data_IF_304776352250
#
_entry.id   IF_304776352250
#
_cell.length_a   1.000
_cell.length_b   1.000
_cell.length_c   1.000
_cell.angle_alpha   90.00
_cell.angle_beta   90.00
_cell.angle_gamma   90.00
#
_symmetry.space_group_name_H-M   'P 1'
#
loop_
_entity.id
_entity.type
_entity.pdbx_description
1 polymer ?
#
# COMPACT_ATOMS: atom_id res chain seq x y z
N UNK A 1 26.06 -3.25 -7.64
CA UNK A 1 24.22 -3.41 -7.67
C UNK A 1 23.59 -2.26 -7.76
N UNK A 2 22.47 -2.55 -7.93
CA UNK A 2 22.00 -1.22 -8.90
C UNK A 2 20.75 -1.58 -7.38
N UNK A 3 20.10 -0.61 -6.69
CA UNK A 3 19.38 -1.00 -5.56
C UNK A 3 18.21 0.38 -5.99
N UNK A 4 17.00 -0.34 -5.97
CA UNK A 4 15.76 0.69 -6.31
C UNK A 4 14.59 0.30 -4.76
N UNK A 5 13.93 1.47 -4.78
CA UNK A 5 12.91 1.24 -4.25
C UNK A 5 11.76 0.92 -3.90
N UNK A 6 11.11 0.11 -3.32
CA UNK A 6 9.73 -0.13 -3.92
C UNK A 6 8.61 0.28 -2.97
N UNK A 7 7.36 0.86 -3.26
CA UNK A 7 6.25 1.83 -2.17
C UNK A 7 5.31 0.52 -2.35
N UNK A 8 4.64 0.63 -1.14
CA UNK A 8 3.13 0.39 -0.98
C UNK A 8 2.69 1.86 -1.25
N UNK A 9 1.21 1.28 -1.30
CA UNK A 9 0.35 3.10 -2.15
C UNK A 9 -0.48 3.33 -1.04
N UNK A 10 -1.45 2.48 -0.57
CA UNK A 10 -2.40 2.75 0.53
C UNK A 10 -1.92 2.45 1.68
N UNK A 11 -1.79 4.04 2.50
CA UNK A 11 -1.34 4.47 4.02
C UNK A 11 0.14 4.60 4.05
N UNK A 12 0.86 4.57 2.67
CA UNK A 12 2.36 4.78 2.49
C UNK A 12 2.34 6.06 2.24
N UNK A 13 1.99 6.13 0.44
CA UNK A 13 1.94 6.79 -0.43
C UNK A 13 1.04 8.14 0.15
N UNK A 14 -0.37 7.31 -0.20
CA UNK A 14 -1.54 7.91 -0.64
C UNK A 14 -2.19 7.95 1.11
N UNK A 15 -3.16 8.73 1.89
CA UNK A 15 -3.95 8.48 2.48
C UNK A 15 -5.39 8.07 1.58
N UNK A 16 -5.75 7.14 1.69
CA UNK A 16 -6.92 7.10 0.44
C UNK A 16 -7.73 5.92 1.82
N UNK A 17 -7.91 6.41 2.88
CA UNK A 17 -9.16 5.49 3.86
C UNK A 17 -10.43 6.69 3.76
N UNK A 18 -10.25 7.51 3.91
CA UNK A 18 -11.66 8.57 3.50
C UNK A 18 -12.67 7.88 2.38
N UNK A 19 -11.65 8.18 1.25
CA UNK A 19 -12.39 7.38 0.06
C UNK A 19 -12.97 6.15 0.17
N UNK A 20 -11.84 4.95 0.86
CA UNK A 20 -12.31 3.76 1.18
C UNK A 20 -13.89 3.27 2.08
N UNK A 21 -13.45 4.32 3.03
CA UNK A 21 -14.60 4.55 4.33
C UNK A 21 -15.97 4.87 3.33
N UNK A 22 -15.81 5.93 2.83
CA UNK A 22 -17.32 6.56 1.90
C UNK A 22 -17.61 4.74 1.27
N UNK A 23 -16.46 4.48 0.22
CA UNK A 23 -17.18 3.32 -1.02
C UNK A 23 -17.75 1.68 0.31
N UNK A 24 -16.70 1.57 1.41
CA UNK A 24 -17.47 0.79 2.16
C UNK A 24 -18.71 1.28 2.86
N UNK A 25 -19.01 2.16 2.99
CA UNK A 25 -20.54 2.41 3.53
C UNK A 25 -21.54 2.67 2.59
N UNK A 26 -20.88 3.21 1.18
CA UNK A 26 -21.75 3.18 0.30
C UNK A 26 -22.39 1.35 -0.15
N UNK A 27 -21.44 0.82 -0.06
CA UNK A 27 -21.46 -0.65 -0.18
C UNK A 27 -23.01 -1.30 0.75
N UNK A 28 -22.37 -0.87 2.11
CA UNK A 28 -22.94 -1.19 3.09
C UNK A 28 -24.77 -0.91 3.23
N UNK A 29 -24.81 0.44 2.92
CA UNK A 29 -26.07 0.98 2.76
C UNK A 29 -26.78 0.65 1.67
N UNK A 30 -26.32 0.14 0.87
CA UNK A 30 -27.28 -0.50 -0.10
C UNK A 30 -27.80 -1.88 0.68
N UNK A 31 -27.86 -2.82 1.09
CA UNK A 31 -28.16 -3.58 1.45
C UNK A 31 -28.79 -3.60 3.14
N UNK A 32 -28.65 -2.17 3.64
CA UNK A 32 -29.39 -2.22 4.73
C UNK A 32 -28.16 -2.22 6.46
N UNK A 33 -27.15 -2.57 6.42
CA UNK A 33 -26.21 -3.48 6.80
C UNK A 33 -25.73 -1.92 8.02
N UNK A 34 -25.20 -2.17 8.93
CA UNK A 34 -24.80 -1.20 10.04
C UNK A 34 -23.31 -0.40 9.21
N UNK A 35 -23.21 1.09 9.05
CA UNK A 35 -22.22 1.72 8.62
C UNK A 35 -21.13 1.28 9.58
N UNK A 36 -19.80 1.47 8.69
CA UNK A 36 -18.10 1.21 9.63
C UNK A 36 -17.77 3.03 10.31
N UNK A 37 -17.55 3.11 11.28
CA UNK A 37 -16.44 3.73 11.34
C UNK A 37 -15.29 4.35 10.35
N UNK A 38 -14.41 5.30 10.30
CA UNK A 38 -13.00 5.84 9.63
C UNK A 38 -12.98 4.67 10.57
N UNK A 39 -12.07 4.07 11.49
CA UNK A 39 -11.25 3.82 12.59
C UNK A 39 -11.55 2.28 12.27
N UNK A 40 -12.55 1.42 11.92
CA UNK A 40 -12.94 -0.03 11.68
C UNK A 40 -12.59 0.21 10.76
N UNK A 41 -12.78 0.76 9.12
CA UNK A 41 -12.37 0.28 7.75
C UNK A 41 -10.61 0.57 7.91
N UNK A 42 -10.09 1.47 8.70
CA UNK A 42 -8.63 1.27 9.29
C UNK A 42 -8.16 -0.30 9.20
N UNK A 43 -8.70 -0.70 10.37
CA UNK A 43 -8.23 -1.79 10.89
C UNK A 43 -8.91 -2.92 9.65
N UNK A 44 -9.40 -2.73 8.80
CA UNK A 44 -9.63 -4.12 7.84
C UNK A 44 -9.02 -3.53 6.67
N UNK A 45 -8.57 -2.63 6.13
CA UNK A 45 -7.83 -2.48 5.11
C UNK A 45 -6.09 -3.14 5.53
N UNK A 46 -5.71 -3.31 3.80
CA UNK A 46 -4.55 -3.67 3.75
C UNK A 46 -4.54 -5.39 2.76
N UNK A 47 -5.56 -6.35 3.49
CA UNK A 47 -5.69 -7.58 2.58
C UNK A 47 -6.29 -7.46 1.46
N UNK A 48 -6.89 -6.80 0.94
CA UNK A 48 -7.57 -6.36 -0.39
C UNK A 48 -8.64 -6.19 -0.70
N UNK A 49 -9.67 -6.08 -1.11
CA UNK A 49 -10.95 -5.40 -1.09
C UNK A 49 -11.61 -6.25 -0.64
N UNK A 50 -11.79 -7.72 -1.08
CA UNK A 50 -12.41 -8.71 -0.57
C UNK A 50 -12.21 -9.30 1.04
N UNK A 51 -11.36 -9.26 1.59
CA UNK A 51 -10.92 -9.28 2.91
C UNK A 51 -11.88 -7.91 3.73
N UNK A 52 -11.64 -6.48 3.34
CA UNK A 52 -11.94 -5.63 3.94
C UNK A 52 -13.85 -5.83 4.20
N UNK A 53 -14.08 -5.77 2.59
CA UNK A 53 -15.72 -6.45 2.91
C UNK A 53 -16.40 -7.39 3.54
N UNK A 54 -15.51 -8.55 3.60
CA UNK A 54 -15.72 -9.58 4.63
C UNK A 54 -15.59 -9.67 6.14
N UNK A 55 -14.58 -8.23 6.68
CA UNK A 55 -14.19 -8.03 7.72
C UNK A 55 -15.81 -6.61 7.73
N UNK A 56 -16.54 -5.57 6.92
CA UNK A 56 -17.23 -5.11 7.36
C UNK A 56 -18.72 -5.61 7.35
N UNK A 57 -18.73 -6.76 6.76
CA UNK A 57 -20.22 -7.01 6.96
C UNK A 57 -20.91 -7.66 7.93
N UNK A 58 -22.16 -7.92 8.67
CA UNK A 58 -22.32 -8.82 8.87
C UNK A 58 -21.71 -10.51 9.05
N UNK A 59 -21.65 -11.02 9.60
CA UNK A 59 -21.21 -12.64 10.02
C UNK A 59 -22.43 -13.29 9.07
N UNK A 60 -21.84 -14.44 8.37
CA UNK A 60 -23.19 -15.10 7.34
C UNK A 60 -23.31 -14.45 6.11
N UNK A 61 -22.92 -13.16 6.14
CA UNK A 61 -23.68 -12.01 4.97
C UNK A 61 -22.58 -12.78 3.69
N UNK A 62 -23.11 -12.46 2.33
CA UNK A 62 -22.54 -12.72 1.20
C UNK A 62 -21.08 -11.05 0.97
N UNK A 63 -20.59 -11.25 0.95
CA UNK A 63 -19.20 -10.06 0.50
C UNK A 63 -19.67 -9.89 -0.82
N UNK A 64 -20.32 -10.68 -1.88
CA UNK A 64 -19.85 -10.25 -3.41
C UNK A 64 -20.96 -9.07 -3.56
N UNK A 65 -22.06 -9.22 -3.31
CA UNK A 65 -22.87 -8.11 -4.20
C UNK A 65 -22.51 -6.84 -3.11
N UNK A 66 -22.13 -6.69 -2.40
CA UNK A 66 -21.02 -5.58 -1.38
C UNK A 66 -20.23 -5.35 -2.03
N UNK A 67 -19.48 -6.28 -2.03
CA UNK A 67 -17.88 -5.64 -3.11
C UNK A 67 -18.00 -5.46 -4.27
N UNK A 68 -19.28 -5.53 -4.88
CA UNK A 68 -19.76 -4.97 -5.98
C UNK A 68 -19.99 -3.48 -6.09
N UNK A 69 -21.04 -3.11 -5.17
CA UNK A 69 -21.20 -1.94 -4.95
C UNK A 69 -20.11 -1.45 -4.80
N UNK A 70 -19.16 -1.44 -3.77
CA UNK A 70 -18.22 -0.89 -3.43
C UNK A 70 -17.49 -0.74 -4.77
N UNK A 71 -16.84 -1.68 -5.40
CA UNK A 71 -16.26 -1.20 -6.84
C UNK A 71 -17.05 -0.34 -7.50
N UNK A 72 -18.36 -0.09 -7.90
CA UNK A 72 -19.22 1.01 -8.84
C UNK A 72 -18.64 1.98 -8.00
N UNK A 73 -19.06 1.98 -6.88
CA UNK A 73 -18.92 3.34 -6.01
C UNK A 73 -17.31 3.90 -5.87
N UNK A 74 -16.48 3.50 -5.89
CA UNK A 74 -15.13 3.64 -5.23
C UNK A 74 -14.23 4.17 -6.88
N UNK A 75 -14.44 3.28 -8.10
CA UNK A 75 -14.20 3.39 -9.20
C UNK A 75 -14.38 5.04 -10.00
N UNK A 76 -15.59 5.71 -9.24
CA UNK A 76 -15.87 7.22 -9.56
C UNK A 76 -15.08 7.85 -8.66
N UNK A 77 -14.88 7.34 -7.30
CA UNK A 77 -15.00 8.65 -6.09
C UNK A 77 -13.34 8.39 -5.18
N UNK A 78 -12.57 7.42 -5.60
CA UNK A 78 -11.14 7.17 -5.36
C UNK A 78 -10.40 8.13 -4.92
N UNK A 79 -10.63 9.53 -5.81
CA UNK A 79 -9.85 10.53 -6.04
C UNK A 79 -10.40 11.40 -4.97
N UNK A 80 -11.52 11.62 -4.03
CA UNK A 80 -12.51 13.02 -3.99
C UNK A 80 -11.74 13.35 -2.92
N UNK A 81 -10.99 12.41 -1.99
CA UNK A 81 -10.64 13.00 -0.64
C UNK A 81 -9.09 12.43 -0.36
N UNK A 82 -8.73 11.24 -1.55
CA UNK A 82 -7.37 10.92 -1.41
C UNK A 82 -6.20 11.84 -1.53
N UNK A 83 -5.35 11.83 -1.23
CA UNK A 83 -4.31 12.83 -1.15
C UNK A 83 -3.15 12.31 -0.67
N UNK A 84 -1.27 12.48 -1.36
CA UNK A 84 -0.29 12.26 -0.43
C UNK A 84 -0.30 12.48 0.49
N UNK A 85 0.45 11.79 1.30
CA UNK A 85 1.16 12.06 2.59
C UNK A 85 1.86 12.96 2.57
N UNK A 86 1.88 14.19 4.08
CA UNK A 86 2.64 15.61 4.14
C UNK A 86 4.03 14.77 3.58
N UNK A 87 4.52 15.89 3.00
CA UNK A 87 6.09 15.49 3.02
C UNK A 87 6.42 14.16 1.66
N UNK A 88 5.32 13.44 1.41
CA UNK A 88 5.78 12.57 0.25
C UNK A 88 6.33 12.84 -0.83
N UNK A 89 5.76 13.56 -1.93
CA UNK A 89 6.32 14.36 -2.60
C UNK A 89 7.51 14.75 -2.86
N UNK A 90 7.92 15.61 -1.58
CA UNK A 90 9.50 16.01 -1.50
C UNK A 90 10.65 14.92 -1.17
N UNK A 91 10.18 13.68 -0.59
CA UNK A 91 10.71 12.70 -0.17
C UNK A 91 11.35 12.08 -1.64
N UNK A 92 10.10 11.76 -2.40
CA UNK A 92 10.10 11.02 -3.96
C UNK A 92 11.24 12.43 -4.45
N UNK A 93 11.31 13.57 -4.37
CA UNK A 93 11.92 14.52 -5.49
C UNK A 93 12.87 14.62 -4.84
N UNK A 94 13.69 14.12 -3.79
CA UNK A 94 15.04 14.00 -3.03
C UNK A 94 15.40 12.70 -3.94
N UNK A 95 14.43 11.27 -3.22
CA UNK A 95 14.78 10.01 -4.02
C UNK A 95 14.90 9.71 -5.49
N UNK A 96 14.64 10.83 -6.02
CA UNK A 96 14.45 10.82 -7.51
C UNK A 96 15.41 10.33 -8.47
N UNK A 97 16.82 9.98 -8.15
CA UNK A 97 18.23 9.27 -8.76
C UNK A 97 17.43 7.87 -8.59
N UNK A 98 16.93 7.25 -7.34
CA UNK A 98 17.06 5.46 -7.90
C UNK A 98 15.98 5.54 -8.49
N UNK A 99 16.10 4.29 -8.97
CA UNK A 99 14.90 3.36 -9.47
C UNK A 99 13.62 3.62 -8.54
N UNK A 100 12.35 3.73 -9.09
CA UNK A 100 10.96 3.10 -8.16
C UNK A 100 10.26 2.35 -8.72
N UNK A 101 9.03 1.61 -7.88
CA UNK A 101 7.79 1.54 -8.43
C UNK A 101 7.22 1.04 -7.15
N UNK A 102 5.49 1.49 -7.67
CA UNK A 102 4.78 0.41 -6.73
C UNK A 102 4.26 -0.37 -6.73
N UNK A 103 3.92 -1.34 -5.35
CA UNK A 103 3.29 -2.47 -5.88
C UNK A 103 2.30 -2.57 -4.67
N UNK A 104 0.69 -2.83 -5.14
CA UNK A 104 -0.11 -2.95 -3.94
C UNK A 104 -0.90 -3.55 -4.21
N UNK A 105 -1.75 -4.28 -3.20
CA UNK A 105 -2.82 -5.21 -2.78
C UNK A 105 -4.16 -4.75 -3.85
N UNK A 106 -4.09 -3.28 -3.72
CA UNK A 106 -5.54 -2.60 -4.73
C UNK A 106 -5.57 -3.19 -6.27
N UNK A 107 -6.64 -3.21 -7.07
CA UNK A 107 -6.50 -3.73 -8.34
C UNK A 107 -5.93 -2.43 -8.85
N UNK A 108 -5.55 -3.47 -10.21
CA UNK A 108 -4.39 -3.06 -10.87
C UNK A 108 -4.96 -1.64 -11.77
N UNK A 109 -6.30 -1.49 -11.99
CA UNK A 109 -6.52 -0.42 -12.70
C UNK A 109 -6.68 0.45 -11.48
N UNK A 110 -7.16 0.79 -10.49
CA UNK A 110 -7.23 1.31 -9.49
C UNK A 110 -5.85 2.31 -9.57
N UNK A 111 -5.28 0.94 -9.02
CA UNK A 111 -3.42 1.67 -8.70
C UNK A 111 -3.18 2.65 -10.02
N UNK A 112 -3.19 2.17 -11.09
CA UNK A 112 -3.05 3.13 -12.26
C UNK A 112 -3.88 3.99 -12.24
N UNK A 113 -5.01 4.15 -12.29
CA UNK A 113 -5.80 5.36 -11.91
C UNK A 113 -5.23 6.51 -10.79
N UNK A 114 -4.82 6.16 -9.66
CA UNK A 114 -4.39 7.06 -9.19
C UNK A 114 -3.25 7.57 -9.19
N UNK A 115 -2.32 6.46 -9.90
CA UNK A 115 -0.57 6.91 -10.10
C UNK A 115 -0.48 7.80 -11.01
N UNK A 116 -1.15 7.76 -11.89
CA UNK A 116 -1.67 8.88 -13.16
C UNK A 116 -1.61 10.20 -12.70
N UNK A 117 -2.25 10.12 -11.57
CA UNK A 117 -3.08 11.81 -10.79
C UNK A 117 -1.74 11.76 -10.25
N UNK A 118 -1.00 10.92 -9.34
CA UNK A 118 -0.24 11.71 -8.12
C UNK A 118 1.64 10.94 -8.67
N UNK A 119 1.37 10.13 -9.39
CA UNK A 119 3.21 9.75 -9.55
C UNK A 119 3.30 9.18 -10.91
N UNK A 120 2.95 9.78 -12.21
CA UNK A 120 2.99 9.88 -13.71
C UNK A 120 4.07 9.29 -13.93
N UNK A 121 4.76 9.14 -13.13
CA UNK A 121 6.73 8.79 -13.68
C UNK A 121 6.99 7.47 -13.09
N UNK A 122 6.39 7.20 -12.67
CA UNK A 122 6.68 5.92 -11.66
C UNK A 122 5.66 4.62 -11.86
N UNK A 123 6.70 3.80 -12.26
CA UNK A 123 6.23 2.56 -12.46
C UNK A 123 5.35 1.77 -11.37
N UNK A 124 3.79 1.59 -11.94
CA UNK A 124 3.25 1.45 -10.64
C UNK A 124 2.23 -0.19 -11.20
N UNK A 125 2.13 -1.19 -9.92
CA UNK A 125 1.50 -2.27 -10.11
C UNK A 125 0.95 -2.57 -9.02
N UNK A 126 -0.72 -3.36 -9.18
CA UNK A 126 -1.41 -3.56 -8.46
C UNK A 126 -2.22 -5.09 -8.95
N UNK A 127 -2.74 -5.66 -8.37
CA UNK A 127 -3.36 -7.04 -7.51
C UNK A 127 -3.58 -7.21 -9.30
N UNK A 128 -3.77 -8.78 -9.72
CA UNK A 128 -4.05 -8.89 -11.09
C UNK A 128 -4.47 -10.61 -11.41
N UNK A 129 -4.79 -10.79 -11.58
CA UNK A 129 -4.78 -12.63 -11.98
C UNK A 129 -3.51 -13.05 -12.18
N UNK A 130 -2.60 -12.40 -12.78
CA UNK A 130 -1.23 -13.05 -13.16
C UNK A 130 -0.15 -12.86 -11.91
N UNK A 131 -0.56 -12.58 -10.74
CA UNK A 131 0.16 -12.14 -9.73
C UNK A 131 -0.31 -12.87 -8.65
N UNK A 132 0.70 -13.37 -7.65
CA UNK A 132 -0.15 -13.26 -6.26
C UNK A 132 -0.16 -11.94 -5.23
N UNK A 133 -1.16 -11.73 -4.52
CA UNK A 133 -1.10 -10.54 -4.11
C UNK A 133 -0.25 -10.89 -2.70
N UNK A 134 0.75 -9.78 -1.91
CA UNK A 134 1.06 -9.54 -1.14
C UNK A 134 0.11 -10.47 0.17
N UNK A 135 0.97 -11.46 1.36
CA UNK A 135 2.21 -11.09 1.33
C UNK A 135 3.36 -12.33 0.50
N UNK A 136 2.73 -12.63 -0.67
CA UNK A 136 3.60 -13.22 -1.42
C UNK A 136 4.23 -12.32 -2.55
N UNK A 137 5.58 -13.08 -2.55
CA UNK A 137 6.55 -11.92 -3.18
C UNK A 137 6.62 -11.27 -4.22
N UNK A 138 5.97 -12.11 -5.76
CA UNK A 138 6.22 -11.97 -6.77
C UNK A 138 5.59 -10.84 -7.48
N UNK A 139 4.51 -9.92 -6.46
CA UNK A 139 4.71 -8.39 -7.44
C UNK A 139 6.11 -7.50 -7.04
N UNK A 140 7.00 -8.31 -6.14
CA UNK A 140 7.94 -7.07 -5.23
C UNK A 140 9.45 -8.08 -6.57
N UNK A 141 9.06 -9.17 -7.18
CA UNK A 141 10.11 -9.68 -7.80
C UNK A 141 10.01 -9.03 -9.23
N UNK A 142 8.94 -8.88 -9.70
CA UNK A 142 8.15 -9.06 -11.06
C UNK A 142 8.82 -7.49 -10.95
N UNK A 143 8.19 -6.26 -10.05
CA UNK A 143 8.49 -4.71 -10.47
C UNK A 143 10.16 -4.41 -9.97
N UNK A 144 10.57 -5.26 -9.53
CA UNK A 144 12.35 -5.69 -9.51
C UNK A 144 13.06 -5.59 -10.70
N UNK A 145 12.55 -6.74 -11.48
CA UNK A 145 13.32 -7.28 -12.55
C UNK A 145 12.56 -6.05 -13.91
N UNK A 146 11.37 -5.27 -14.04
CA UNK A 146 10.84 -4.52 -15.16
C UNK A 146 11.28 -3.05 -14.63
N UNK A 147 11.79 -2.78 -13.22
CA UNK A 147 12.68 -1.50 -13.21
C UNK A 147 14.40 -1.80 -13.38
N UNK A 148 14.87 -2.65 -13.30
CA UNK A 148 15.75 -3.18 -13.61
C UNK A 148 16.73 -3.26 -12.48
N UNK A 149 16.57 -3.71 -11.58
CA UNK A 149 17.15 -3.49 -10.43
C UNK A 149 17.60 -4.95 -9.71
N UNK A 150 18.61 -5.17 -8.86
CA UNK A 150 19.28 -6.05 -8.25
C UNK A 150 18.33 -6.49 -7.11
N UNK A 151 18.56 -5.83 -6.50
CA UNK A 151 17.70 -5.51 -4.74
C UNK A 151 16.86 -4.41 -4.77
N UNK A 152 16.04 -4.22 -3.70
CA UNK A 152 15.27 -3.27 -3.39
C UNK A 152 15.14 -2.76 -1.91
N UNK A 153 14.46 -1.63 -1.28
CA UNK A 153 14.31 -1.61 0.10
C UNK A 153 12.56 -1.45 -0.45
N UNK A 154 11.67 -2.74 0.46
CA UNK A 154 10.31 -2.10 0.46
C UNK A 154 9.83 -1.28 1.60
N UNK A 155 8.84 -0.27 0.94
CA UNK A 155 8.74 0.36 2.24
C UNK A 155 6.86 0.13 2.08
N UNK A 156 6.36 0.02 3.22
CA UNK A 156 4.78 0.20 3.55
C UNK A 156 4.53 0.31 5.24
N UNK A 157 3.46 0.47 5.36
CA UNK A 157 2.54 0.56 6.52
C UNK A 157 2.12 -0.56 7.32
N UNK A 158 2.27 -1.68 6.92
CA UNK A 158 0.98 -2.85 7.52
C UNK A 158 2.50 -3.75 7.42
N UNK A 159 1.81 -4.74 8.46
CA UNK A 159 2.20 -6.20 8.54
C UNK A 159 2.65 -6.71 7.39
N UNK A 160 1.34 -6.72 6.26
CA UNK A 160 1.77 -7.29 5.16
C UNK A 160 3.41 -7.16 4.15
N UNK A 161 3.47 -5.88 4.44
CA UNK A 161 4.53 -5.37 4.06
C UNK A 161 6.08 -6.01 4.38
N UNK A 162 6.15 -6.30 5.17
CA UNK A 162 6.85 -6.35 6.36
C UNK A 162 7.10 -7.91 6.18
N UNK A 163 5.97 -8.76 6.02
CA UNK A 163 6.03 -10.14 5.42
C UNK A 163 6.58 -10.40 3.89
N UNK A 164 5.84 -8.96 3.09
CA UNK A 164 6.53 -9.26 1.55
C UNK A 164 7.69 -9.14 1.62
N UNK A 165 8.26 -7.89 2.16
CA UNK A 165 9.70 -7.66 2.19
C UNK A 165 10.52 -9.00 2.65
N UNK A 166 10.13 -9.53 3.88
CA UNK A 166 10.89 -10.15 3.86
C UNK A 166 10.59 -12.16 3.12
N UNK A 167 9.50 -12.11 2.42
CA UNK A 167 9.41 -13.32 1.69
C UNK A 167 10.13 -13.08 0.55
N UNK A 168 10.06 -11.81 -0.17
CA UNK A 168 10.84 -11.45 -1.66
C UNK A 168 12.63 -11.12 -0.78
N UNK A 169 13.11 -11.44 0.40
CA UNK A 169 14.19 -11.40 0.48
C UNK A 169 14.90 -10.04 0.44
N UNK A 170 14.19 -8.92 0.83
CA UNK A 170 14.04 -7.53 0.97
C UNK A 170 14.05 -7.07 2.31
N UNK A 171 15.26 -6.31 2.53
CA UNK A 171 14.84 -5.20 4.03
C UNK A 171 13.58 -4.28 3.67
N UNK A 172 12.85 -4.47 4.63
CA UNK A 172 11.73 -2.96 4.63
C UNK A 172 12.09 -1.99 5.38
N UNK A 173 11.22 -0.77 5.18
CA UNK A 173 11.04 0.37 5.85
C UNK A 173 9.59 0.31 6.04
N UNK A 174 9.09 0.42 7.46
CA UNK A 174 7.68 0.44 7.91
C UNK A 174 7.63 2.04 8.20
N UNK A 175 6.90 2.66 7.89
CA UNK A 175 6.30 3.95 8.23
C UNK A 175 5.31 3.43 9.35
N UNK A 176 4.89 4.91 10.10
CA UNK A 176 4.00 4.95 11.20
C UNK A 176 2.93 5.61 11.07
N UNK A 177 2.58 6.62 9.66
CA UNK A 177 1.54 7.78 9.10
C UNK A 177 0.10 6.83 9.09
N UNK A 178 0.71 5.21 8.35
CA UNK A 178 -0.32 4.72 8.12
C UNK A 178 -1.85 3.64 8.83
N UNK A 179 -1.90 2.27 8.41
CA UNK A 179 -3.34 1.84 9.35
C UNK A 179 -2.65 0.90 10.12
N UNK A 180 -0.98 0.66 10.12
CA UNK A 180 -0.78 0.13 11.25
C UNK A 180 0.02 0.27 12.48
N UNK A 181 0.23 -0.35 13.88
CA UNK A 181 0.87 0.45 14.58
C UNK A 181 1.98 -0.48 14.36
N UNK A 182 3.44 0.24 15.46
CA UNK A 182 4.20 -0.32 15.18
C UNK A 182 4.49 -1.83 15.87
N UNK A 183 3.62 -1.48 17.15
CA UNK A 183 3.66 -3.32 17.80
C UNK A 183 3.07 -4.03 16.54
N UNK A 184 1.64 -3.85 15.75
CA UNK A 184 1.81 -5.13 14.82
C UNK A 184 2.98 -5.64 13.95
N UNK A 185 3.71 -4.36 13.49
CA UNK A 185 4.43 -4.99 12.76
C UNK A 185 6.06 -5.44 13.01
N UNK A 186 6.12 -4.70 14.32
CA UNK A 186 6.94 -5.74 15.02
C UNK A 186 7.04 -7.38 15.57
N UNK A 187 5.97 -7.52 15.65
CA UNK A 187 4.96 -8.63 15.83
C UNK A 187 5.13 -10.04 14.83
N UNK A 188 5.60 -9.27 13.37
CA UNK A 188 5.69 -10.43 12.06
C UNK A 188 7.14 -9.77 11.61
N UNK A 189 7.64 -9.67 12.41
CA UNK A 189 9.84 -8.91 12.45
C UNK A 189 10.20 -7.76 11.95
N UNK A 190 9.30 -6.75 11.86
CA UNK A 190 9.28 -5.13 11.42
C UNK A 190 10.64 -4.44 12.32
N UNK A 191 11.55 -3.92 11.48
CA UNK A 191 12.69 -3.62 12.66
C UNK A 191 13.15 -2.20 12.22
N UNK A 192 13.41 -1.73 10.83
CA UNK A 192 13.72 -1.01 10.29
C UNK A 192 11.99 0.73 10.57
N UNK A 193 11.78 1.52 11.23
CA UNK A 193 10.77 2.33 11.38
C UNK A 193 10.91 3.64 11.07
N UNK A 194 10.28 4.65 10.27
CA UNK A 194 10.55 6.28 10.12
C UNK A 194 8.96 6.77 10.26
N UNK A 195 8.63 7.68 11.42
CA UNK A 195 7.77 8.23 12.27
C UNK A 195 7.59 9.46 10.95
N UNK A 196 7.85 10.02 10.91
CA UNK A 196 8.03 11.38 9.89
C UNK A 196 8.73 11.38 7.99
N UNK A 197 7.85 11.75 7.80
CA UNK A 197 7.95 12.14 6.27
C UNK A 197 9.52 12.47 5.95
N UNK A 198 9.49 13.84 6.80
CA UNK A 198 10.57 14.54 6.50
C UNK A 198 12.09 13.69 6.75
N UNK A 199 12.10 12.94 7.30
CA UNK A 199 13.04 11.50 7.59
C UNK A 199 13.37 10.34 6.61
N UNK A 200 12.34 10.93 6.01
CA UNK A 200 12.03 9.22 4.85
C UNK A 200 13.35 9.16 4.14
N UNK A 201 13.50 10.72 3.64
CA UNK A 201 15.04 10.32 1.96
C UNK A 201 15.98 9.84 3.10
N UNK A 202 16.72 10.39 4.12
CA UNK A 202 17.55 10.72 4.45
C UNK A 202 17.47 8.72 5.39
N UNK A 203 16.76 8.25 5.36
CA UNK A 203 16.99 6.97 6.33
C UNK A 203 17.20 6.08 5.20
N UNK A 204 16.22 5.95 3.91
CA UNK A 204 16.42 5.18 3.24
C UNK A 204 17.87 5.93 2.34
N UNK A 205 18.30 6.65 2.15
CA UNK A 205 19.74 6.59 1.67
C UNK A 205 20.56 6.02 2.62
N UNK A 206 20.97 6.03 3.80
CA UNK A 206 21.43 5.57 5.08
C UNK A 206 21.00 3.75 4.80
N UNK A 207 19.81 3.72 4.32
CA UNK A 207 19.82 1.66 4.23
C UNK A 207 20.26 1.34 2.47
N UNK A 208 20.21 2.42 1.80
CA UNK A 208 21.08 2.14 0.68
C UNK A 208 22.90 2.20 0.74
N UNK A 209 23.30 2.60 1.49
CA UNK A 209 24.41 3.00 1.51
C UNK A 209 25.03 1.54 2.50
N UNK A 210 24.23 1.27 3.53
CA UNK A 210 24.52 -0.08 4.25
C UNK A 210 24.57 -1.14 3.48
N UNK A 211 23.65 -1.30 2.35
CA UNK A 211 23.34 -2.26 1.37
C UNK A 211 24.55 -2.28 0.56
N UNK A 212 24.80 -1.85 -0.14
CA UNK A 212 25.97 -1.60 -1.12
C UNK A 212 27.43 -1.75 -0.25
N UNK A 213 27.70 -1.65 0.83
CA UNK A 213 28.84 -2.20 1.55
C UNK A 213 28.82 -3.37 2.11
N UNK A 214 27.27 -4.04 2.21
CA UNK A 214 27.81 -5.20 2.67
C UNK A 214 28.08 -6.20 1.44
#
# INVERSE_FOLDING_TARGET
MKIGILWDLDGTLLDTLDDLTDAVNHGLAQFGYPLRTRDEVRRFVGSGARRLIQRAIPEGADPDPVQSAFWNYYAAHCQDKTRPFAGIMQALAQLNRYPMAIVSNKPDAAVKTLCRQYFPDLYAMGMSDAHPRKPEPDMVLKAMADIGVDTCIYVGDSDVDVLTAKNAGVPCLSVLWGFRSRAEMEAVGGRNFCDDTSRLAGILEEMIRDLTQA
#
